data_IF_298023681075
#
_entry.id   IF_298023681075
#
_cell.length_a   1.000
_cell.length_b   1.000
_cell.length_c   1.000
_cell.angle_alpha   90.00
_cell.angle_beta   90.00
_cell.angle_gamma   90.00
#
_symmetry.space_group_name_H-M   'P 1'
#
loop_
_entity.id
_entity.type
_entity.pdbx_description
1 polymer ?
#
# COMPACT_ATOMS: atom_id res chain seq x y z
N UNK A 1 -20.78 -2.25 -18.35
CA UNK A 1 -20.51 -1.08 -18.19
C UNK A 1 -19.23 -0.71 -18.90
N UNK A 2 -18.71 -0.67 -20.21
CA UNK A 2 -17.76 -0.61 -20.69
C UNK A 2 -17.03 0.27 -20.81
N UNK A 3 -15.94 0.81 -19.85
CA UNK A 3 -14.81 1.56 -19.75
C UNK A 3 -15.15 3.10 -19.11
N UNK A 4 -15.05 2.83 -17.71
CA UNK A 4 -14.86 3.74 -16.83
C UNK A 4 -13.26 4.69 -17.31
N UNK A 5 -13.29 5.93 -17.69
CA UNK A 5 -11.95 6.68 -17.62
C UNK A 5 -11.55 6.96 -16.70
N UNK A 6 -10.80 6.11 -15.88
CA UNK A 6 -10.10 6.53 -14.55
C UNK A 6 -8.67 6.84 -14.80
N UNK A 7 -8.27 7.20 -15.67
CA UNK A 7 -6.80 7.03 -16.46
C UNK A 7 -6.59 8.58 -16.60
N UNK A 8 -6.96 9.73 -16.70
CA UNK A 8 -6.29 10.81 -16.27
C UNK A 8 -6.19 11.71 -15.35
N UNK A 9 -5.06 11.70 -14.50
CA UNK A 9 -4.99 12.76 -12.72
C UNK A 9 -4.91 13.94 -13.31
N UNK A 10 -5.87 14.78 -12.89
CA UNK A 10 -5.59 16.35 -12.91
C UNK A 10 -4.61 16.97 -12.68
N UNK A 11 -4.00 17.55 -12.97
CA UNK A 11 -2.61 18.38 -12.96
C UNK A 11 -2.15 18.43 -11.42
N UNK A 12 -3.49 18.86 -11.14
CA UNK A 12 -2.62 18.96 -9.22
C UNK A 12 -3.35 17.81 -8.63
N UNK A 13 -3.59 17.13 -8.92
CA UNK A 13 -4.04 15.84 -8.16
C UNK A 13 -2.95 14.66 -7.22
N UNK A 14 -1.81 15.36 -7.92
CA UNK A 14 -0.37 14.59 -7.65
C UNK A 14 -0.03 15.27 -6.48
N UNK A 15 -0.46 16.90 -6.42
CA UNK A 15 0.04 17.66 -5.08
C UNK A 15 -0.56 17.33 -3.97
N UNK A 16 -2.10 17.75 -4.25
CA UNK A 16 -2.98 17.46 -3.52
C UNK A 16 -2.77 16.36 -2.80
N UNK A 17 -2.87 15.03 -3.46
CA UNK A 17 -2.16 13.93 -2.35
C UNK A 17 -0.96 13.73 -1.77
N UNK A 18 -0.34 14.24 -2.29
CA UNK A 18 1.21 14.40 -1.60
C UNK A 18 1.21 15.51 -0.45
N UNK A 19 0.64 16.28 -0.59
CA UNK A 19 0.14 17.46 0.84
C UNK A 19 -0.58 16.63 1.83
N UNK A 20 -1.82 16.33 1.63
CA UNK A 20 -2.60 15.30 2.68
C UNK A 20 -1.63 14.39 3.22
N UNK A 21 -0.53 13.58 2.27
CA UNK A 21 0.15 12.29 3.17
C UNK A 21 1.13 13.31 4.49
N UNK A 22 1.37 13.96 3.95
CA UNK A 22 2.57 15.05 4.20
C UNK A 22 1.87 15.26 5.72
N UNK A 23 0.35 16.04 5.88
CA UNK A 23 -0.43 16.33 6.94
C UNK A 23 -0.43 14.77 7.69
N UNK A 24 -1.28 13.98 7.32
CA UNK A 24 -1.35 12.49 7.90
C UNK A 24 0.22 12.04 8.52
N UNK A 25 1.13 12.06 7.87
CA UNK A 25 2.62 11.81 8.46
C UNK A 25 2.71 12.23 9.32
N UNK A 26 2.59 13.73 9.70
CA UNK A 26 2.80 14.71 10.74
C UNK A 26 1.86 14.59 12.22
N UNK A 27 0.66 14.10 11.81
CA UNK A 27 -0.21 14.21 12.72
C UNK A 27 -0.26 12.49 13.03
N UNK A 28 0.71 11.56 12.55
CA UNK A 28 0.28 10.13 12.31
C UNK A 28 0.55 9.46 13.80
N UNK A 29 -0.35 8.52 14.08
CA UNK A 29 -0.28 7.48 15.32
C UNK A 29 -1.44 6.83 14.67
N UNK A 30 -0.64 5.58 16.03
CA UNK A 30 -0.70 3.98 15.33
C UNK A 30 -2.40 3.80 16.17
N UNK A 31 -3.16 3.72 14.60
CA UNK A 31 -4.63 2.71 14.93
C UNK A 31 -4.14 1.83 15.31
N UNK A 32 -4.39 1.16 16.64
CA UNK A 32 -4.62 -0.03 17.46
C UNK A 32 -5.99 -0.51 17.06
N UNK A 33 -6.93 0.00 16.87
CA UNK A 33 -8.41 -1.21 16.42
C UNK A 33 -8.15 -1.62 14.98
N UNK A 34 -7.30 -0.70 14.50
CA UNK A 34 -7.65 -1.77 12.63
C UNK A 34 -6.72 -3.48 13.16
N UNK A 35 -6.16 -2.84 14.05
CA UNK A 35 -5.14 -4.61 14.18
C UNK A 35 -6.37 -5.59 15.09
N UNK A 36 -6.98 -4.89 15.65
CA UNK A 36 -7.79 -6.10 16.52
C UNK A 36 -9.19 -7.16 15.04
N UNK A 37 -9.03 -5.59 14.67
CA UNK A 37 -10.32 -6.31 13.04
C UNK A 37 -9.16 -7.06 11.78
N UNK A 38 -8.32 -6.53 11.99
CA UNK A 38 -6.99 -7.85 10.75
C UNK A 38 -6.92 -9.17 11.87
N UNK A 39 -6.49 -9.06 13.21
CA UNK A 39 -6.39 -10.37 13.55
C UNK A 39 -7.90 -11.34 13.47
N UNK A 40 -8.94 -10.87 13.96
CA UNK A 40 -10.75 -11.15 13.43
C UNK A 40 -10.93 -11.79 12.05
N UNK A 41 -10.35 -11.61 11.33
CA UNK A 41 -9.92 -11.68 9.57
C UNK A 41 -9.29 -12.87 10.07
N UNK A 42 -7.74 -12.69 10.33
CA UNK A 42 -6.88 -13.89 9.75
C UNK A 42 -7.34 -15.02 10.90
N UNK A 43 -7.99 -15.34 12.16
CA UNK A 43 -8.51 -15.88 12.86
C UNK A 43 -9.20 -16.92 12.27
N UNK A 44 -10.68 -16.05 11.52
CA UNK A 44 -11.61 -16.76 10.66
C UNK A 44 -11.23 -17.55 9.74
N UNK A 45 -9.69 -16.78 8.83
CA UNK A 45 -9.52 -17.58 7.82
C UNK A 45 -8.56 -18.88 8.28
N UNK A 46 -8.00 -18.80 9.34
CA UNK A 46 -7.43 -20.07 9.53
C UNK A 46 -8.56 -21.16 10.16
N UNK A 47 -9.59 -20.69 10.46
CA UNK A 47 -10.91 -21.71 11.18
C UNK A 47 -11.17 -21.79 9.87
N UNK A 48 -11.69 -21.30 9.01
CA UNK A 48 -12.06 -21.86 7.81
C UNK A 48 -10.76 -22.85 6.80
N UNK A 49 -9.81 -22.51 7.04
CA UNK A 49 -8.67 -23.74 6.13
C UNK A 49 -8.75 -22.45 4.91
N UNK A 50 -8.68 -21.98 4.79
CA UNK A 50 -8.22 -20.04 3.83
C UNK A 50 -7.01 -19.75 4.44
N UNK A 51 -6.25 -19.63 3.38
CA UNK A 51 -4.65 -19.13 3.41
C UNK A 51 -5.05 -17.24 3.28
N UNK A 52 -4.60 -16.77 4.43
CA UNK A 52 -4.51 -14.99 3.99
C UNK A 52 -2.55 -15.44 3.81
N UNK A 53 -3.11 -14.08 2.91
CA UNK A 53 -1.66 -13.44 3.28
C UNK A 53 -1.83 -11.84 3.29
N UNK A 54 -1.33 -10.74 3.21
CA UNK A 54 -0.60 -9.49 3.28
C UNK A 54 -0.50 -9.18 2.40
N UNK A 55 -0.94 -7.76 1.74
CA UNK A 55 0.46 -7.30 0.75
C UNK A 55 0.42 -5.79 1.26
N UNK A 56 1.73 -5.70 1.21
CA UNK A 56 2.05 -4.39 1.59
C UNK A 56 2.24 -3.30 0.01
N UNK A 57 1.18 -2.61 -0.22
CA UNK A 57 1.14 -2.10 -1.73
C UNK A 57 1.89 -0.95 -1.88
N UNK A 58 2.75 -0.99 -3.20
CA UNK A 58 3.24 -0.27 -3.39
C UNK A 58 3.14 1.33 -3.48
N UNK A 59 4.04 2.42 -2.42
CA UNK A 59 3.50 3.91 -3.23
C UNK A 59 4.79 4.71 -3.73
N UNK A 60 4.53 5.56 -4.51
CA UNK A 60 5.23 6.41 -5.50
C UNK A 60 6.92 6.54 -4.32
N UNK A 61 8.29 6.83 -5.10
CA UNK A 61 9.19 7.44 -3.90
C UNK A 61 8.68 8.73 -3.11
N UNK A 62 8.28 9.54 -3.92
CA UNK A 62 7.94 11.08 -3.50
C UNK A 62 7.04 10.77 -2.08
N UNK A 63 5.82 9.86 -1.94
CA UNK A 63 5.42 9.72 -0.27
C UNK A 63 7.07 8.56 0.39
N UNK A 64 7.13 7.72 -0.36
CA UNK A 64 8.03 7.10 0.55
C UNK A 64 9.06 8.14 1.54
N UNK A 65 9.48 9.10 0.75
CA UNK A 65 10.36 10.09 0.85
C UNK A 65 9.55 11.33 1.94
N UNK A 66 8.60 11.06 2.24
CA UNK A 66 7.40 12.00 3.11
C UNK A 66 7.39 10.89 4.18
N UNK A 67 7.02 10.38 4.19
CA UNK A 67 7.21 8.85 5.16
C UNK A 67 8.35 9.15 6.07
N UNK A 68 9.28 8.42 5.50
CA UNK A 68 10.87 8.62 6.14
C UNK A 68 11.01 10.29 6.52
N UNK A 69 11.25 11.08 6.15
CA UNK A 69 10.79 12.28 6.40
C UNK A 69 10.41 12.94 7.78
N UNK A 70 9.27 12.36 8.17
CA UNK A 70 8.72 12.44 9.14
C UNK A 70 8.74 11.43 10.04
N UNK A 71 9.83 10.69 9.94
CA UNK A 71 10.83 10.01 10.58
C UNK A 71 9.74 8.33 11.29
N UNK A 72 9.08 7.86 10.41
CA UNK A 72 8.01 7.18 10.26
C UNK A 72 8.84 5.54 10.21
N UNK A 73 9.98 5.34 10.32
CA UNK A 73 10.72 4.22 9.97
C UNK A 73 10.29 2.99 10.88
N UNK A 74 10.49 3.15 11.85
CA UNK A 74 10.42 2.58 13.30
C UNK A 74 9.06 1.78 13.24
N UNK A 75 8.08 3.11 13.30
CA UNK A 75 6.33 2.11 13.38
C UNK A 75 5.79 1.69 11.94
N UNK A 76 6.59 1.90 10.92
CA UNK A 76 6.24 0.78 9.74
C UNK A 76 7.37 -0.54 9.87
N UNK A 77 8.47 -0.40 10.55
CA UNK A 77 8.93 -1.63 11.10
C UNK A 77 8.06 -2.60 11.81
N UNK A 78 7.46 -2.21 13.06
CA UNK A 78 6.44 -2.62 13.79
C UNK A 78 5.13 -3.01 13.23
N UNK A 79 4.66 -2.37 12.53
CA UNK A 79 3.27 -2.23 11.52
C UNK A 79 3.58 -3.26 10.87
N UNK A 80 4.52 -3.68 10.32
CA UNK A 80 5.10 -5.04 9.38
C UNK A 80 5.35 -6.19 10.37
N UNK A 81 5.97 -6.06 11.41
CA UNK A 81 5.88 -7.43 12.04
C UNK A 81 4.54 -7.99 12.60
N UNK A 82 3.78 -7.15 13.28
CA UNK A 82 2.40 -7.42 13.90
C UNK A 82 2.08 -8.07 12.55
N UNK A 83 1.86 -7.63 11.55
CA UNK A 83 1.02 -8.05 10.12
C UNK A 83 1.64 -9.74 9.66
N UNK A 84 2.92 -9.53 10.20
CA UNK A 84 3.58 -10.78 9.87
C UNK A 84 3.41 -11.95 10.93
N UNK A 85 3.40 -11.59 12.31
CA UNK A 85 2.71 -12.55 13.30
C UNK A 85 1.16 -12.92 12.82
N UNK A 86 0.20 -12.64 12.18
CA UNK A 86 -1.22 -12.78 11.85
C UNK A 86 -1.23 -13.65 10.95
N UNK A 87 -0.41 -13.43 10.09
CA UNK A 87 -0.18 -14.22 7.98
C UNK A 87 0.83 -13.73 7.82
N UNK A 88 1.67 -14.57 6.82
CA UNK A 88 2.78 -14.03 5.77
C UNK A 88 2.31 -12.72 5.47
N UNK A 89 3.49 -11.59 5.14
CA UNK A 89 3.11 -10.17 4.33
C UNK A 89 3.94 -10.25 3.06
N UNK A 90 3.53 -9.87 2.19
CA UNK A 90 4.70 -9.32 1.00
C UNK A 90 4.68 -7.89 1.02
N UNK A 91 5.82 -7.41 1.11
CA UNK A 91 5.93 -5.61 0.69
C UNK A 91 6.42 -5.68 -0.18
N UNK A 92 5.53 -4.81 -0.72
CA UNK A 92 5.90 -4.23 -2.01
C UNK A 92 6.33 -2.73 -1.98
N UNK A 93 6.23 -2.36 -0.81
CA UNK A 93 6.49 -0.96 -0.38
C UNK A 93 7.97 -0.60 -0.15
N UNK A 94 9.16 -1.15 -1.35
CA UNK A 94 10.17 -1.04 -0.76
C UNK A 94 11.24 0.09 -1.55
N UNK A 95 11.85 0.46 -1.10
CA UNK A 95 12.36 1.72 -1.78
C UNK A 95 13.27 0.57 -3.54
N UNK A 96 13.49 1.54 -4.38
CA UNK A 96 13.84 1.34 -5.97
C UNK A 96 13.13 -0.10 -6.55
N UNK A 97 12.05 -0.94 -5.55
CA UNK A 97 11.31 -1.61 -6.36
C UNK A 97 10.30 -1.47 -7.65
N UNK A 98 9.80 -0.42 -7.50
CA UNK A 98 8.73 0.12 -8.44
C UNK A 98 9.50 1.61 -9.00
N UNK A 99 9.15 1.93 -10.54
CA UNK A 99 9.53 3.11 -11.16
C UNK A 99 9.39 4.23 -10.30
N UNK A 100 10.39 5.11 -10.11
CA UNK A 100 9.97 6.80 -9.83
C UNK A 100 9.08 7.56 -10.93
N UNK A 101 9.14 6.90 -12.39
CA UNK A 101 8.52 7.67 -13.99
C UNK A 101 6.67 7.22 -13.42
N UNK A 102 6.15 8.86 -13.04
CA UNK A 102 4.99 9.33 -12.37
C UNK A 102 3.93 8.17 -13.55
N UNK A 103 4.12 8.06 -14.97
CA UNK A 103 3.75 7.57 -15.91
C UNK A 103 3.19 6.22 -15.62
N UNK A 104 4.04 5.50 -14.15
CA UNK A 104 3.43 4.02 -13.74
C UNK A 104 2.41 4.52 -13.12
N UNK A 105 2.03 5.44 -12.63
CA UNK A 105 0.85 5.98 -10.97
C UNK A 105 0.08 6.44 -11.87
N UNK A 106 -1.09 6.21 -10.91
CA UNK A 106 -2.51 7.23 -11.57
C UNK A 106 -2.28 8.48 -10.39
N UNK A 107 -1.61 8.34 -9.00
CA UNK A 107 -1.49 9.30 -8.08
C UNK A 107 -0.21 8.61 -7.44
N UNK A 108 0.24 9.45 -6.09
CA UNK A 108 1.72 8.69 -5.11
C UNK A 108 1.30 7.28 -4.73
N UNK A 109 -0.08 7.38 -4.23
CA UNK A 109 -0.50 5.91 -3.60
C UNK A 109 -1.15 5.12 -4.59
N UNK A 110 -1.36 5.06 -5.90
CA UNK A 110 -2.09 3.98 -6.54
C UNK A 110 -0.88 4.31 -7.90
N UNK A 111 -1.10 2.73 -8.37
CA UNK A 111 -0.62 2.42 -9.81
C UNK A 111 -1.68 2.87 -11.15
N UNK A 112 -0.87 2.44 -11.95
CA UNK A 112 -2.14 2.55 -13.66
C UNK A 112 -3.00 1.68 -13.18
N UNK A 113 -3.88 1.08 -14.08
CA UNK A 113 -4.56 -0.21 -14.40
C UNK A 113 -3.92 -1.11 -14.81
N UNK A 114 -2.98 -0.29 -16.07
CA UNK A 114 -2.06 -1.90 -16.45
C UNK A 114 -0.87 -2.42 -15.54
N UNK A 115 -0.52 -1.27 -15.00
CA UNK A 115 0.55 -1.79 -13.72
C UNK A 115 0.11 -2.73 -12.63
N UNK A 116 -0.87 -2.08 -11.82
CA UNK A 116 -1.88 -3.07 -11.24
C UNK A 116 -2.24 -4.31 -12.10
N UNK A 117 -2.63 -4.52 -13.10
CA UNK A 117 -2.94 -6.02 -13.56
C UNK A 117 -1.46 -6.73 -13.67
N UNK A 118 -1.00 -6.13 -14.60
CA UNK A 118 0.88 -7.08 -14.13
C UNK A 118 1.38 -6.99 -12.81
N UNK A 119 0.83 -6.39 -11.91
CA UNK A 119 1.67 -6.84 -10.85
C UNK A 119 0.24 -8.01 -9.96
N UNK A 120 -1.36 -7.90 -9.93
CA UNK A 120 -1.91 -9.08 -9.53
C UNK A 120 -1.10 -10.04 -10.25
N UNK A 121 -1.20 -10.15 -11.76
CA UNK A 121 -0.45 -11.41 -12.29
C UNK A 121 0.59 -12.19 -11.21
N UNK A 122 1.59 -11.01 -11.54
CA UNK A 122 2.74 -11.58 -10.84
C UNK A 122 2.91 -12.10 -9.05
N UNK A 123 1.62 -11.88 -8.04
CA UNK A 123 1.66 -12.13 -6.86
C UNK A 123 0.60 -13.05 -7.43
N UNK A 124 -0.50 -13.97 -7.64
CA UNK A 124 -1.15 -14.51 -8.26
C UNK A 124 -1.30 -15.46 -9.21
N UNK A 125 -0.70 -14.93 -10.42
CA UNK A 125 -1.20 -15.80 -11.62
C UNK A 125 -0.16 -16.65 -11.77
N UNK A 126 1.30 -17.20 -10.78
CA UNK A 126 2.26 -18.04 -10.98
C UNK A 126 1.50 -19.20 -10.02
N UNK A 127 0.43 -19.55 -10.84
CA UNK A 127 -0.07 -21.16 -10.47
C UNK A 127 0.12 -22.40 -11.72
#
# INVERSE_FOLDING_TARGET
PDAIAYDVPGADQWQVVLDAERAAAEAWEMDTAAFGTLQHIADRCRAEGAQLVFVEYPTHPDLQRIMREAGLEEARAAYLQRLGAMAPVIDLDQPGLFPADRSFWRDPLHLTIDAQRALIQRIWGAQ
#
